data_IF_883678615955
#
_entry.id   IF_883678615955
#
_cell.length_a   1.000
_cell.length_b   1.000
_cell.length_c   1.000
_cell.angle_alpha   90.00
_cell.angle_beta   90.00
_cell.angle_gamma   90.00
#
_symmetry.space_group_name_H-M   'P 1'
#
loop_
_entity.id
_entity.type
_entity.pdbx_description
1 polymer ?
#
# COMPACT_ATOMS: atom_id res chain seq x y z
N UNK A 1 -3.69 36.79 -34.80
CA UNK A 1 -4.99 36.09 -35.14
C UNK A 1 -4.56 34.72 -34.01
N UNK A 2 -4.11 34.40 -33.01
CA UNK A 2 -3.71 32.82 -32.84
C UNK A 2 -4.96 32.65 -32.04
N UNK A 3 -5.86 31.39 -32.47
CA UNK A 3 -6.98 31.03 -31.63
C UNK A 3 -6.42 29.87 -30.70
N UNK A 4 -6.61 30.03 -29.48
CA UNK A 4 -6.57 29.37 -28.63
C UNK A 4 -7.44 28.19 -28.61
N UNK A 5 -7.19 26.61 -28.87
CA UNK A 5 -8.07 25.65 -28.35
C UNK A 5 -9.02 25.60 -27.12
N UNK A 6 -10.09 25.89 -26.99
CA UNK A 6 -11.00 25.27 -25.61
C UNK A 6 -11.08 23.99 -25.45
N UNK A 7 -10.41 23.54 -26.06
CA UNK A 7 -10.73 21.63 -25.68
C UNK A 7 -10.41 21.27 -24.74
N UNK A 8 -9.00 21.92 -23.93
CA UNK A 8 -8.12 22.03 -22.97
C UNK A 8 -8.95 21.72 -21.89
N UNK A 9 -9.76 22.76 -21.87
CA UNK A 9 -10.35 23.10 -20.39
C UNK A 9 -11.89 22.36 -19.82
N UNK A 10 -12.35 22.07 -21.11
CA UNK A 10 -13.80 21.27 -21.03
C UNK A 10 -13.36 20.03 -20.75
N UNK A 11 -12.03 19.42 -21.03
CA UNK A 11 -11.77 17.86 -21.01
C UNK A 11 -11.82 17.63 -19.12
N UNK A 12 -10.83 18.68 -18.50
CA UNK A 12 -10.76 18.68 -17.34
C UNK A 12 -11.97 19.01 -16.33
N UNK A 13 -12.97 19.70 -16.92
CA UNK A 13 -14.10 19.78 -16.06
C UNK A 13 -15.17 18.70 -16.72
N UNK A 14 -14.54 18.09 -17.52
CA UNK A 14 -16.06 16.40 -17.56
C UNK A 14 -15.31 15.55 -16.54
N UNK A 15 -13.95 15.47 -16.31
CA UNK A 15 -13.16 14.52 -15.70
C UNK A 15 -13.69 14.92 -14.42
N UNK A 16 -13.92 15.99 -14.01
CA UNK A 16 -14.02 16.34 -12.78
C UNK A 16 -15.91 16.23 -12.13
N UNK A 17 -16.21 16.29 -13.26
CA UNK A 17 -17.80 15.72 -13.20
C UNK A 17 -17.99 14.77 -13.00
N UNK A 18 -17.60 14.04 -13.76
CA UNK A 18 -17.53 12.33 -13.67
C UNK A 18 -16.74 11.30 -12.52
N UNK A 19 -15.57 12.17 -11.72
CA UNK A 19 -15.22 11.99 -10.46
C UNK A 19 -16.40 12.63 -9.00
N UNK A 20 -16.59 13.75 -9.78
CA UNK A 20 -17.51 14.42 -8.70
C UNK A 20 -19.04 13.53 -8.48
N UNK A 21 -19.66 13.07 -9.51
CA UNK A 21 -20.86 11.83 -9.44
C UNK A 21 -20.84 10.32 -8.81
N UNK A 22 -19.20 10.11 -8.92
CA UNK A 22 -18.79 8.52 -8.03
C UNK A 22 -18.90 8.54 -6.69
N UNK A 23 -17.86 10.12 -6.33
CA UNK A 23 -17.54 10.46 -5.05
C UNK A 23 -19.32 10.75 -3.93
N UNK A 24 -20.25 10.71 -4.98
CA UNK A 24 -21.91 10.88 -3.70
C UNK A 24 -22.33 10.24 -3.69
N UNK A 25 -22.15 8.93 -4.44
CA UNK A 25 -22.54 7.43 -4.08
C UNK A 25 -22.24 7.07 -2.34
N UNK A 26 -22.78 7.55 -1.47
CA UNK A 26 -23.05 6.95 -0.11
C UNK A 26 -22.24 5.29 0.08
N UNK A 27 -21.29 5.04 0.04
CA UNK A 27 -21.22 3.11 0.17
C UNK A 27 -22.30 2.35 1.70
N UNK A 28 -23.31 1.73 1.15
CA UNK A 28 -23.85 1.41 2.34
C UNK A 28 -23.18 0.89 3.55
N UNK A 29 -23.36 1.43 4.32
CA UNK A 29 -23.10 1.10 6.13
C UNK A 29 -23.04 -0.06 6.15
N UNK A 30 -22.37 -1.31 6.43
CA UNK A 30 -23.02 -2.04 7.07
C UNK A 30 -22.26 -2.15 8.90
N UNK A 31 -22.75 -2.25 9.80
CA UNK A 31 -22.32 -1.92 10.94
C UNK A 31 -21.66 -3.55 11.45
N UNK A 32 -20.27 -3.01 11.69
CA UNK A 32 -19.32 -4.02 12.07
C UNK A 32 -18.87 -3.62 13.82
N UNK A 33 -18.89 -4.16 14.74
CA UNK A 33 -18.50 -4.38 16.22
C UNK A 33 -17.00 -3.83 16.13
N UNK A 34 -16.38 -3.31 16.82
CA UNK A 34 -14.82 -3.12 16.70
C UNK A 34 -14.61 -4.29 18.10
N UNK A 35 -14.21 -4.89 17.23
CA UNK A 35 -13.29 -6.09 18.49
C UNK A 35 -11.93 -5.55 18.70
N UNK A 36 -11.88 -5.63 20.00
CA UNK A 36 -10.05 -5.68 20.78
C UNK A 36 -9.54 -6.47 20.22
N UNK A 37 -8.61 -5.99 19.25
CA UNK A 37 -7.57 -7.28 18.80
C UNK A 37 -6.08 -7.57 20.20
N UNK A 38 -6.18 -8.71 20.32
CA UNK A 38 -5.50 -9.22 21.63
C UNK A 38 -4.74 -10.42 21.14
N UNK A 39 -3.89 -10.00 20.19
CA UNK A 39 -2.46 -11.21 20.18
C UNK A 39 -1.98 -11.76 20.48
N UNK A 40 -2.19 -12.79 21.37
CA UNK A 40 -0.95 -13.36 22.36
C UNK A 40 0.06 -14.23 21.50
N UNK A 41 0.91 -13.89 22.09
CA UNK A 41 2.57 -13.24 21.43
C UNK A 41 2.79 -15.04 21.88
N UNK A 42 2.36 -16.52 21.32
CA UNK A 42 3.11 -17.77 21.64
C UNK A 42 4.53 -17.27 21.30
N UNK A 43 4.79 -17.43 21.74
CA UNK A 43 6.49 -17.57 21.66
C UNK A 43 6.98 -18.90 21.15
N UNK A 44 7.48 -19.05 20.11
CA UNK A 44 7.73 -20.44 19.48
C UNK A 44 9.22 -20.11 18.87
N UNK A 45 10.03 -20.98 19.47
CA UNK A 45 11.56 -20.89 19.16
C UNK A 45 11.86 -21.24 17.78
N UNK A 46 12.92 -20.64 16.91
CA UNK A 46 13.85 -20.34 16.23
C UNK A 46 14.13 -22.07 15.22
N UNK A 47 12.98 -22.33 14.77
CA UNK A 47 13.59 -23.38 13.82
C UNK A 47 13.38 -23.47 12.10
N UNK A 48 13.70 -23.46 11.40
CA UNK A 48 13.20 -23.45 9.76
C UNK A 48 11.74 -23.62 9.76
N UNK A 49 10.86 -22.86 9.90
CA UNK A 49 9.39 -23.16 9.21
C UNK A 49 9.75 -23.97 8.09
N UNK A 50 7.95 -25.18 8.40
CA UNK A 50 8.68 -26.20 7.19
C UNK A 50 8.47 -25.63 5.58
N UNK A 51 9.01 -26.70 5.03
CA UNK A 51 9.35 -26.43 3.39
C UNK A 51 7.82 -26.73 3.09
N UNK A 52 6.64 -25.24 2.66
CA UNK A 52 5.70 -25.84 2.16
C UNK A 52 5.60 -25.52 0.53
N UNK A 53 4.86 -26.64 0.05
CA UNK A 53 4.25 -26.96 -1.59
C UNK A 53 3.19 -25.40 -1.66
N UNK A 54 3.94 -24.71 -2.56
CA UNK A 54 2.33 -23.83 -3.02
C UNK A 54 1.44 -24.48 -3.92
N UNK A 55 0.46 -24.30 -3.56
CA UNK A 55 -0.82 -24.57 -4.24
C UNK A 55 -1.19 -23.54 -5.45
N UNK A 56 -1.15 -22.74 -5.65
CA UNK A 56 -1.47 -22.14 -6.77
C UNK A 56 -1.34 -22.58 -8.44
N UNK A 57 0.00 -23.46 -8.27
CA UNK A 57 0.49 -23.55 -9.77
C UNK A 57 -0.56 -25.22 -9.66
N UNK A 58 -0.66 -25.95 -9.14
CA UNK A 58 -1.75 -27.07 -8.94
C UNK A 58 -3.09 -26.47 -9.04
N UNK A 59 -3.66 -25.51 -8.26
CA UNK A 59 -4.93 -24.76 -8.53
C UNK A 59 -5.11 -24.96 -9.98
N UNK A 60 -4.11 -23.87 -10.62
CA UNK A 60 -4.11 -23.20 -12.05
C UNK A 60 -4.32 -24.52 -12.86
N UNK A 61 -3.52 -25.90 -12.74
CA UNK A 61 -3.34 -27.05 -13.20
C UNK A 61 -4.20 -27.55 -13.60
N UNK A 62 -5.08 -27.60 -12.65
CA UNK A 62 -6.37 -28.09 -12.07
C UNK A 62 -7.79 -27.87 -12.78
N UNK A 63 -7.95 -26.18 -12.55
CA UNK A 63 -9.13 -25.62 -13.02
C UNK A 63 -9.14 -25.03 -11.92
N UNK A 64 -9.26 -25.47 -10.65
CA UNK A 64 -9.43 -25.02 -9.42
C UNK A 64 -9.67 -23.97 -9.59
N UNK A 65 -10.83 -22.96 -8.48
CA UNK A 65 -10.95 -21.30 -7.80
C UNK A 65 -9.88 -21.38 -7.68
N UNK A 66 -9.54 -19.79 -8.13
CA UNK A 66 -8.21 -19.25 -7.25
C UNK A 66 -8.55 -17.40 -6.58
N UNK A 67 -8.34 -17.53 -5.38
CA UNK A 67 -8.54 -16.19 -4.84
C UNK A 67 -6.75 -15.17 -5.04
N UNK A 68 -7.06 -13.86 -5.56
CA UNK A 68 -5.57 -13.16 -5.18
C UNK A 68 -5.69 -12.13 -4.75
N UNK A 69 -5.28 -11.24 -4.13
CA UNK A 69 -5.00 -10.02 -3.35
C UNK A 69 -3.81 -9.24 -3.89
N UNK A 70 -4.55 -7.63 -4.64
CA UNK A 70 -3.42 -6.88 -4.91
C UNK A 70 -2.57 -5.74 -3.84
N UNK A 71 -1.63 -5.88 -2.90
CA UNK A 71 -1.35 -5.02 -2.42
C UNK A 71 -0.55 -3.86 -3.01
N UNK A 72 -0.74 -2.51 -3.14
CA UNK A 72 0.10 -1.30 -3.91
C UNK A 72 -0.35 -0.03 -3.55
N UNK A 73 0.36 1.05 -4.85
CA UNK A 73 0.37 1.87 -4.51
C UNK A 73 -1.22 2.57 -5.96
N UNK A 74 -1.09 3.66 -6.23
CA UNK A 74 -2.03 3.83 -7.98
C UNK A 74 -1.46 3.05 -8.70
N UNK A 75 -0.89 2.62 -8.86
CA UNK A 75 -0.19 1.81 -10.09
C UNK A 75 -0.33 0.44 -9.57
N UNK A 76 -0.82 0.11 -8.41
CA UNK A 76 -1.36 -1.36 -8.07
C UNK A 76 -3.18 -1.44 -8.51
N UNK A 77 -3.84 -0.21 -8.41
CA UNK A 77 -4.82 0.37 -8.71
C UNK A 77 -5.10 0.48 -9.91
N UNK A 78 -4.07 0.17 -11.10
CA UNK A 78 -4.34 0.93 -12.18
C UNK A 78 -4.25 2.04 -12.39
N UNK A 79 -4.21 3.09 -11.96
CA UNK A 79 -4.12 4.55 -12.26
C UNK A 79 -3.26 5.05 -13.63
N UNK A 80 -4.27 5.55 -14.52
CA UNK A 80 -3.45 6.21 -15.96
C UNK A 80 -4.27 4.83 -16.83
N UNK A 81 -5.24 3.77 -16.66
CA UNK A 81 -5.74 3.23 -17.48
C UNK A 81 -6.80 4.11 -18.16
N UNK A 82 -7.41 4.21 -19.73
CA UNK A 82 -7.74 5.15 -19.80
C UNK A 82 -9.67 4.54 -19.58
N UNK A 83 -9.81 3.26 -19.41
CA UNK A 83 -10.46 3.18 -18.74
C UNK A 83 -10.67 1.93 -17.83
N UNK A 84 -12.19 1.40 -17.25
CA UNK A 84 -11.85 0.46 -16.05
C UNK A 84 -11.57 -0.68 -16.64
N UNK A 85 -12.11 -1.24 -17.44
CA UNK A 85 -11.52 -2.36 -18.46
C UNK A 85 -9.96 -2.56 -18.94
N UNK A 86 -9.35 -1.55 -18.69
CA UNK A 86 -8.31 -1.83 -19.42
C UNK A 86 -6.58 -1.91 -18.03
N UNK A 87 -7.86 -1.65 -16.90
CA UNK A 87 -7.20 -2.42 -15.68
C UNK A 87 -6.16 -3.61 -15.64
N UNK A 88 -5.14 -3.38 -15.10
CA UNK A 88 -3.99 -4.35 -15.69
C UNK A 88 -4.67 -6.05 -14.50
N UNK A 89 -4.85 -5.74 -13.73
CA UNK A 89 -5.47 -6.97 -12.53
C UNK A 89 -7.15 -7.71 -13.34
N UNK A 90 -7.53 -6.75 -13.73
CA UNK A 90 -8.55 -7.59 -14.50
C UNK A 90 -8.50 -8.11 -15.98
N UNK A 91 -7.57 -7.36 -16.94
CA UNK A 91 -6.80 -8.16 -17.86
C UNK A 91 -5.90 -9.50 -17.19
N UNK A 92 -5.44 -9.48 -16.32
CA UNK A 92 -4.95 -10.67 -15.31
C UNK A 92 -5.49 -12.01 -14.68
N UNK A 93 -6.61 -11.24 -14.57
CA UNK A 93 -8.02 -11.79 -14.19
C UNK A 93 -8.50 -13.00 -15.70
N UNK A 94 -9.14 -11.88 -16.02
CA UNK A 94 -9.74 -12.34 -17.57
C UNK A 94 -8.53 -13.53 -18.48
N UNK A 95 -7.26 -13.64 -18.16
CA UNK A 95 -6.40 -14.43 -18.56
C UNK A 95 -5.85 -15.46 -18.14
N UNK A 96 -6.17 -15.41 -17.00
CA UNK A 96 -5.93 -16.42 -15.79
C UNK A 96 -7.27 -17.80 -16.54
N UNK A 97 -8.48 -17.20 -16.14
CA UNK A 97 -9.56 -17.59 -16.15
C UNK A 97 -10.05 -18.46 -18.10
N UNK A 98 -9.34 -17.63 -18.89
CA UNK A 98 -9.59 -17.88 -20.16
C UNK A 98 -8.36 -19.15 -20.78
N UNK A 99 -7.27 -18.80 -19.71
CA UNK A 99 -6.25 -19.86 -20.66
C UNK A 99 -6.43 -21.31 -19.22
N UNK A 100 -6.70 -21.44 -17.77
CA UNK A 100 -6.32 -21.96 -17.08
C UNK A 100 -7.91 -22.71 -17.06
N UNK A 101 -8.83 -21.92 -17.52
CA UNK A 101 -10.45 -22.55 -17.20
C UNK A 101 -11.31 -22.53 -15.53
N UNK A 102 -10.29 -22.16 -14.45
CA UNK A 102 -10.73 -22.11 -13.18
C UNK A 102 -11.61 -20.91 -13.41
N UNK A 103 -12.27 -20.42 -11.74
CA UNK A 103 -12.37 -19.57 -11.65
C UNK A 103 -11.73 -18.36 -10.77
N UNK A 104 -11.58 -16.80 -11.18
CA UNK A 104 -10.56 -15.98 -10.26
C UNK A 104 -11.47 -14.78 -9.97
N UNK A 105 -10.82 -14.98 -8.60
CA UNK A 105 -11.42 -13.30 -7.61
C UNK A 105 -10.56 -12.77 -7.36
N UNK A 106 -10.51 -11.32 -7.39
CA UNK A 106 -9.65 -10.48 -6.94
C UNK A 106 -10.04 -9.69 -5.79
N UNK A 107 -9.29 -9.37 -4.95
CA UNK A 107 -9.36 -8.20 -4.28
C UNK A 107 -8.24 -7.23 -4.68
N UNK A 108 -8.81 -5.88 -4.27
CA UNK A 108 -7.49 -4.54 -5.28
C UNK A 108 -7.57 -4.06 -3.36
N UNK A 109 -6.51 -3.94 -2.77
CA UNK A 109 -5.84 -3.01 -1.85
C UNK A 109 -5.00 -1.67 -2.04
N UNK A 110 -5.13 -0.75 -2.60
CA UNK A 110 -4.23 0.41 -3.10
C UNK A 110 -4.47 1.89 -2.76
N UNK A 111 -4.22 2.36 -2.48
CA UNK A 111 -3.40 3.50 -1.89
C UNK A 111 -2.87 4.69 -2.65
N UNK A 112 -3.65 5.50 -3.79
CA UNK A 112 -3.03 6.50 -4.42
C UNK A 112 -1.92 7.21 -3.56
N UNK A 113 -0.80 7.20 -4.10
CA UNK A 113 0.10 7.68 -3.42
C UNK A 113 1.11 7.17 -2.42
N UNK A 114 0.27 6.05 -2.29
CA UNK A 114 1.00 4.93 -1.34
C UNK A 114 2.40 4.65 -1.13
N UNK A 115 2.64 3.85 -0.23
CA UNK A 115 3.86 3.26 -0.04
C UNK A 115 3.77 2.19 0.77
N UNK A 116 5.34 1.11 0.65
CA UNK A 116 5.17 0.06 1.58
C UNK A 116 4.88 0.09 2.67
N UNK A 117 4.88 1.39 3.37
CA UNK A 117 4.78 1.47 5.06
C UNK A 117 2.69 1.59 5.24
N UNK A 118 2.36 2.56 4.47
CA UNK A 118 0.88 2.39 4.21
C UNK A 118 0.51 0.97 4.16
N UNK A 119 0.89 0.12 2.90
CA UNK A 119 0.37 -1.44 2.27
C UNK A 119 1.16 -2.20 3.33
N UNK A 120 1.45 -1.64 4.44
CA UNK A 120 2.11 -2.66 4.99
C UNK A 120 1.07 -2.72 6.83
N UNK A 121 0.38 -1.02 6.82
CA UNK A 121 -0.69 -1.04 7.75
C UNK A 121 -1.85 -1.61 7.24
N UNK A 122 -2.12 -1.15 6.00
CA UNK A 122 -3.40 -1.79 5.06
C UNK A 122 -3.62 -3.11 5.44
N UNK A 123 -2.38 -3.99 5.13
CA UNK A 123 -2.26 -5.92 5.28
C UNK A 123 -2.79 -6.35 6.44
N UNK A 124 -2.17 -5.08 8.08
CA UNK A 124 -2.31 -5.36 8.97
C UNK A 124 -3.64 -5.40 9.68
N UNK A 125 -3.97 -4.77 8.82
CA UNK A 125 -5.84 -4.31 8.96
C UNK A 125 -7.20 -4.81 8.35
N UNK A 126 -6.29 -5.23 7.09
CA UNK A 126 -7.34 -5.98 6.16
C UNK A 126 -7.84 -7.10 7.26
N UNK A 127 -9.42 -7.10 7.09
CA UNK A 127 -10.47 -7.99 7.43
C UNK A 127 -10.07 -8.90 6.51
N UNK A 128 -9.43 -9.96 7.08
CA UNK A 128 -8.79 -11.30 6.89
C UNK A 128 -10.27 -12.30 7.13
N UNK A 129 -11.38 -11.67 6.57
CA UNK A 129 -12.86 -12.43 6.18
C UNK A 129 -12.56 -13.89 6.13
N UNK A 130 -12.37 -14.80 6.61
CA UNK A 130 -11.88 -16.55 6.27
C UNK A 130 -11.47 -16.50 5.04
N UNK A 131 -10.81 -15.93 4.12
CA UNK A 131 -10.84 -15.44 3.05
C UNK A 131 -9.48 -16.22 2.75
N UNK A 132 -8.85 -17.25 2.36
CA UNK A 132 -7.75 -17.59 1.89
C UNK A 132 -7.09 -17.15 0.66
N UNK A 133 -6.07 -16.21 0.07
CA UNK A 133 -5.42 -15.81 -0.81
C UNK A 133 -4.31 -17.34 -1.48
N UNK A 134 -4.58 -17.19 -2.74
CA UNK A 134 -3.28 -18.36 -3.30
C UNK A 134 -2.20 -17.34 -4.01
N UNK A 135 -2.75 -16.11 -4.21
CA UNK A 135 -1.39 -15.21 -4.91
C UNK A 135 -1.56 -13.89 -3.90
N UNK A 136 -0.72 -13.22 -3.95
CA UNK A 136 -0.25 -12.05 -3.59
C UNK A 136 0.50 -10.84 -4.31
N UNK A 137 0.11 -10.47 -4.47
CA UNK A 137 0.61 -9.17 -5.53
C UNK A 137 1.27 -8.03 -4.77
N UNK A 138 2.47 -7.61 -4.36
CA UNK A 138 2.89 -6.74 -4.05
C UNK A 138 3.15 -5.48 -4.88
N UNK A 139 2.76 -4.38 -5.43
CA UNK A 139 3.03 -3.09 -6.00
C UNK A 139 3.44 -2.15 -5.43
N UNK A 140 4.97 -1.76 -5.26
CA UNK A 140 5.43 -1.03 -4.07
C UNK A 140 6.81 -0.82 -4.84
N UNK A 141 7.49 0.74 -4.57
CA UNK A 141 8.25 1.25 -4.55
C UNK A 141 8.68 2.54 -5.51
N UNK A 142 7.57 3.21 -6.35
CA UNK A 142 7.68 4.34 -7.02
C UNK A 142 7.81 5.50 -5.99
N UNK A 143 6.83 5.03 -5.51
CA UNK A 143 6.36 6.33 -4.08
C UNK A 143 7.64 6.13 -3.17
N UNK A 144 7.88 5.50 -2.79
CA UNK A 144 8.89 4.99 -1.59
C UNK A 144 10.07 5.17 -1.95
N UNK A 145 10.80 5.31 -3.07
CA UNK A 145 11.79 5.98 -3.79
C UNK A 145 12.04 7.39 -3.44
N UNK A 146 11.05 7.98 -3.21
CA UNK A 146 10.97 9.65 -3.15
C UNK A 146 10.82 9.72 -1.28
N UNK A 147 9.99 8.99 -0.98
CA UNK A 147 8.91 8.81 0.87
C UNK A 147 9.97 8.40 1.94
N UNK A 148 10.73 7.25 1.80
CA UNK A 148 11.54 6.88 2.75
C UNK A 148 13.02 6.21 2.36
N UNK A 149 14.08 6.26 3.33
CA UNK A 149 15.51 5.80 3.10
C UNK A 149 14.99 4.70 2.54
N UNK A 150 16.08 4.07 1.98
CA UNK A 150 16.34 2.91 1.47
C UNK A 150 16.34 1.43 2.34
N UNK A 151 17.06 1.48 3.79
CA UNK A 151 16.85 0.66 4.30
C UNK A 151 15.93 0.45 5.02
N UNK A 152 14.80 1.59 5.30
CA UNK A 152 13.61 1.47 5.52
C UNK A 152 12.59 0.83 4.78
N UNK A 153 12.80 0.99 3.54
CA UNK A 153 11.72 0.27 2.44
C UNK A 153 11.89 -1.10 2.56
N UNK A 154 13.86 -1.42 2.73
CA UNK A 154 14.38 -2.83 2.70
C UNK A 154 13.45 -3.61 3.56
N UNK A 155 13.63 -3.16 5.15
CA UNK A 155 13.09 -3.89 6.40
C UNK A 155 11.73 -3.70 6.42
N UNK A 156 10.70 -2.71 6.01
CA UNK A 156 9.55 -2.62 6.04
C UNK A 156 8.82 -4.01 5.13
N UNK A 157 9.41 -3.77 3.41
CA UNK A 157 9.41 -4.85 2.73
C UNK A 157 9.02 -6.24 2.97
N UNK A 158 10.67 -6.86 3.32
CA UNK A 158 10.60 -7.97 4.33
C UNK A 158 9.60 -8.24 5.13
N UNK A 159 9.74 -7.62 5.88
CA UNK A 159 8.26 -7.57 7.05
C UNK A 159 6.97 -7.63 6.35
N UNK A 160 6.64 -7.64 5.36
CA UNK A 160 5.44 -7.47 4.88
C UNK A 160 5.16 -9.20 4.15
N UNK A 161 6.33 -9.42 3.79
CA UNK A 161 6.69 -10.36 2.73
C UNK A 161 6.47 -11.79 3.56
N UNK A 162 7.25 -11.65 4.87
CA UNK A 162 7.05 -12.51 6.26
C UNK A 162 5.66 -12.66 6.75
N UNK A 163 5.26 -11.19 7.00
CA UNK A 163 3.52 -11.78 7.63
C UNK A 163 3.29 -11.98 6.72
N UNK A 164 2.74 -12.13 4.92
CA UNK A 164 2.22 -12.41 4.33
C UNK A 164 2.47 -14.03 3.96
N UNK A 165 3.39 -14.71 4.23
CA UNK A 165 3.79 -15.92 4.48
C UNK A 165 3.37 -16.47 5.74
N UNK A 166 3.13 -15.68 6.58
CA UNK A 166 3.32 -16.35 8.01
C UNK A 166 1.87 -16.69 8.04
N UNK A 167 0.50 -15.56 7.33
CA UNK A 167 -0.57 -15.89 7.36
C UNK A 167 -1.28 -16.43 5.99
N UNK A 168 -0.70 -16.72 4.66
CA UNK A 168 -0.90 -17.21 4.10
C UNK A 168 0.61 -18.42 3.21
N UNK A 169 0.90 -19.28 3.63
CA UNK A 169 2.02 -20.48 3.77
C UNK A 169 1.92 -20.65 2.38
N UNK A 170 1.07 -21.06 1.93
CA UNK A 170 1.03 -21.68 0.43
C UNK A 170 0.88 -20.66 -0.72
N UNK A 171 0.43 -19.33 -0.48
CA UNK A 171 0.55 -18.42 -1.24
C UNK A 171 1.23 -18.45 -2.02
N UNK A 172 1.81 -17.59 -3.42
CA UNK A 172 2.11 -17.18 -4.32
C UNK A 172 2.61 -15.57 -3.69
N UNK A 173 3.51 -15.51 -3.64
CA UNK A 173 4.07 -13.85 -3.29
C UNK A 173 4.55 -13.44 -4.57
N UNK A 174 3.73 -12.18 -5.80
CA UNK A 174 4.46 -11.91 -6.60
C UNK A 174 4.82 -10.33 -6.81
N UNK A 175 6.06 -10.52 -6.75
CA UNK A 175 6.96 -8.85 -6.40
C UNK A 175 6.95 -7.84 -7.83
N UNK A 176 6.46 -6.76 -7.82
CA UNK A 176 6.27 -6.21 -9.25
C UNK A 176 7.41 -5.02 -9.00
N UNK A 177 8.39 -4.86 -9.83
CA UNK A 177 9.06 -3.73 -10.20
C UNK A 177 8.16 -2.69 -11.15
N UNK A 178 8.07 -1.59 -10.33
CA UNK A 178 7.33 -0.59 -11.29
C UNK A 178 8.23 -0.15 -12.70
N UNK A 179 7.30 0.05 -13.75
CA UNK A 179 7.74 0.83 -15.07
C UNK A 179 8.42 2.12 -14.74
N UNK A 180 8.33 2.53 -13.91
CA UNK A 180 8.70 3.88 -13.73
C UNK A 180 9.67 4.25 -12.53
N UNK A 181 10.09 2.79 -12.04
CA UNK A 181 10.74 2.74 -10.29
C UNK A 181 11.80 3.09 -11.49
N UNK A 182 13.07 3.88 -10.76
CA UNK A 182 14.13 4.49 -11.51
C UNK A 182 15.28 4.55 -10.40
N UNK A 183 15.52 4.46 -9.42
CA UNK A 183 16.60 4.49 -8.58
C UNK A 183 16.64 2.76 -8.36
N UNK A 184 17.85 2.33 -8.98
CA UNK A 184 18.28 0.65 -9.20
C UNK A 184 18.40 0.03 -7.53
N UNK A 185 18.71 1.00 -6.54
CA UNK A 185 18.80 0.59 -5.43
C UNK A 185 17.30 -0.23 -4.65
N UNK A 186 16.61 0.78 -5.04
CA UNK A 186 15.32 -0.15 -4.77
C UNK A 186 15.29 -1.42 -5.72
N UNK A 187 15.26 -1.44 -6.85
CA UNK A 187 15.16 -2.50 -8.10
C UNK A 187 15.45 -3.63 -7.20
N UNK A 188 16.98 -3.50 -6.61
CA UNK A 188 18.24 -4.26 -6.32
C UNK A 188 17.28 -5.41 -5.03
N UNK A 189 16.79 -3.89 -4.23
CA UNK A 189 15.96 -4.88 -3.00
C UNK A 189 15.00 -5.74 -3.14
N UNK A 190 14.34 -5.18 -4.18
CA UNK A 190 13.01 -5.88 -4.42
C UNK A 190 13.69 -7.43 -5.12
N UNK A 191 14.34 -7.16 -5.50
CA UNK A 191 15.32 -8.67 -6.32
C UNK A 191 15.63 -9.21 -5.34
N UNK A 192 16.60 -8.80 -3.89
CA UNK A 192 17.16 -9.56 -2.72
C UNK A 192 16.46 -10.19 -1.87
N UNK A 193 15.08 -9.43 -1.79
CA UNK A 193 13.85 -10.18 -0.84
C UNK A 193 13.32 -11.36 -1.80
N UNK A 194 13.03 -10.70 -3.07
CA UNK A 194 12.08 -12.06 -3.85
C UNK A 194 13.18 -13.45 -3.69
N UNK A 195 14.19 -13.13 -3.92
CA UNK A 195 15.50 -13.96 -4.07
C UNK A 195 15.48 -15.22 -2.91
N UNK A 196 15.67 -14.20 -1.75
CA UNK A 196 16.40 -14.91 -0.67
C UNK A 196 14.59 -15.65 0.10
N UNK A 197 13.48 -15.28 -0.44
CA UNK A 197 12.26 -15.37 0.35
C UNK A 197 11.31 -16.59 -1.26
N UNK A 198 12.40 -16.96 -2.64
CA UNK A 198 11.85 -17.83 -3.33
C UNK A 198 10.37 -16.57 -3.84
N UNK A 199 9.94 -16.29 -3.84
CA UNK A 199 8.92 -15.42 -4.61
C UNK A 199 9.01 -15.34 -6.36
N UNK A 200 7.76 -15.02 -6.89
CA UNK A 200 8.03 -14.05 -7.98
C UNK A 200 7.81 -12.85 -8.25
N UNK A 201 9.06 -12.32 -8.96
CA UNK A 201 9.88 -11.47 -8.95
C UNK A 201 9.17 -11.41 -10.74
N UNK A 202 8.46 -10.09 -11.09
CA UNK A 202 8.24 -9.68 -12.63
C UNK A 202 8.43 -8.11 -12.58
N UNK A 203 9.25 -8.32 -13.55
CA UNK A 203 10.33 -6.90 -14.09
C UNK A 203 9.23 -6.28 -14.94
N UNK A 204 8.63 -4.88 -14.65
CA UNK A 204 7.82 -4.55 -16.03
C UNK A 204 8.19 -3.44 -17.20
N UNK A 205 9.55 -2.81 -16.21
CA UNK A 205 10.79 -2.12 -16.77
C UNK A 205 10.94 -2.78 -18.55
N UNK A 206 11.66 -4.02 -18.11
CA UNK A 206 12.04 -5.00 -18.70
C UNK A 206 10.96 -4.99 -20.06
N UNK A 207 9.52 -5.07 -19.70
CA UNK A 207 8.54 -5.33 -20.70
C UNK A 207 8.62 -4.15 -21.34
N UNK A 208 8.57 -2.97 -20.50
CA UNK A 208 8.63 -1.62 -21.42
C UNK A 208 9.19 -1.54 -22.50
N UNK A 209 10.37 -1.75 -21.98
CA UNK A 209 12.00 -1.60 -22.91
C UNK A 209 11.70 -2.48 -24.09
N UNK A 210 11.92 -4.13 -23.81
CA UNK A 210 11.17 -5.17 -24.83
C UNK A 210 10.18 -4.79 -25.50
N UNK A 211 9.10 -3.91 -25.54
CA UNK A 211 8.04 -3.77 -26.59
C UNK A 211 8.46 -2.82 -27.28
N UNK A 212 9.89 -1.90 -27.44
CA UNK A 212 9.99 -1.07 -28.59
C UNK A 212 9.44 0.07 -28.97
N UNK A 213 8.51 0.47 -28.00
CA UNK A 213 7.53 1.79 -27.98
C UNK A 213 8.48 2.57 -26.88
N UNK A 214 8.45 4.10 -27.04
CA UNK A 214 8.86 4.83 -26.46
C UNK A 214 8.34 5.20 -24.95
N UNK A 215 8.61 5.26 -24.20
CA UNK A 215 8.48 5.27 -22.60
C UNK A 215 7.15 5.83 -22.74
N UNK A 216 7.14 7.44 -23.06
CA UNK A 216 6.29 8.18 -22.62
C UNK A 216 4.74 8.06 -24.04
N UNK A 217 4.95 7.22 -24.61
CA UNK A 217 3.69 6.66 -25.43
C UNK A 217 3.03 5.45 -24.74
N UNK A 218 3.56 4.82 -23.58
CA UNK A 218 2.84 3.82 -22.74
C UNK A 218 2.51 4.50 -21.39
N UNK A 219 3.04 5.88 -21.00
CA UNK A 219 2.39 6.45 -19.85
C UNK A 219 2.23 8.18 -20.36
N UNK A 220 0.99 8.30 -19.52
CA UNK A 220 0.66 9.81 -19.66
C UNK A 220 1.59 10.46 -19.14
N UNK A 221 1.76 11.26 -17.85
CA UNK A 221 2.55 11.59 -17.12
C UNK A 221 3.99 11.18 -16.49
N UNK A 222 4.59 10.54 -17.31
CA UNK A 222 5.47 9.62 -16.99
C UNK A 222 5.70 8.77 -16.08
N UNK A 223 4.72 8.64 -15.14
CA UNK A 223 4.69 7.43 -14.02
C UNK A 223 3.85 6.65 -13.88
N UNK A 224 2.14 6.96 -14.05
CA UNK A 224 1.31 6.05 -14.14
C UNK A 224 1.27 4.96 -15.71
N UNK A 225 1.49 4.03 -16.12
CA UNK A 225 1.07 3.61 -17.05
C UNK A 225 -0.33 3.64 -17.78
N UNK A 226 -0.38 3.89 -19.15
CA UNK A 226 -1.98 3.93 -19.95
C UNK A 226 -2.29 2.77 -20.33
N UNK A 227 -3.19 2.45 -20.63
CA UNK A 227 -3.93 1.09 -21.02
C UNK A 227 -2.62 0.64 -22.03
N UNK A 228 -1.96 0.82 -23.07
CA UNK A 228 -0.92 0.15 -23.15
C UNK A 228 0.17 -0.78 -22.72
N UNK A 229 0.74 0.66 -21.87
CA UNK A 229 1.63 0.13 -20.68
C UNK A 229 0.80 -1.02 -19.96
N UNK A 230 -0.30 -0.94 -19.67
CA UNK A 230 -1.10 -2.13 -18.27
C UNK A 230 -1.07 -3.57 -19.23
N UNK A 231 -1.20 -3.52 -20.62
CA UNK A 231 -1.34 -4.59 -21.08
C UNK A 231 -0.03 -5.03 -20.78
N UNK A 232 0.79 -4.47 -21.26
CA UNK A 232 2.74 -5.07 -21.18
C UNK A 232 2.49 -5.63 -19.21
N UNK A 233 1.97 -4.81 -18.42
CA UNK A 233 2.18 -5.16 -17.16
C UNK A 233 1.27 -7.00 -17.12
N UNK A 234 -0.39 -6.55 -17.44
CA UNK A 234 -0.93 -8.29 -17.65
C UNK A 234 -0.01 -8.75 -18.17
N UNK A 235 0.36 -8.60 -19.09
CA UNK A 235 0.95 -10.09 -20.13
C UNK A 235 2.30 -10.84 -19.17
N UNK A 236 3.17 -9.23 -18.80
CA UNK A 236 4.33 -9.95 -18.18
C UNK A 236 4.05 -10.89 -16.38
N UNK A 237 3.13 -10.63 -15.87
CA UNK A 237 2.16 -11.13 -14.48
C UNK A 237 1.94 -12.55 -15.08
N UNK A 238 1.50 -12.47 -15.69
CA UNK A 238 0.75 -13.96 -16.41
C UNK A 238 1.63 -14.64 -16.98
N UNK A 239 2.87 -14.27 -17.97
CA UNK A 239 3.47 -15.33 -18.59
C UNK A 239 4.41 -16.04 -17.73
N UNK A 240 5.01 -14.79 -16.46
CA UNK A 240 5.79 -15.56 -15.41
C UNK A 240 5.13 -16.68 -14.50
N UNK A 241 3.78 -16.58 -14.12
CA UNK A 241 2.91 -17.27 -13.27
C UNK A 241 2.63 -18.36 -14.31
N UNK A 242 2.72 -18.48 -15.78
CA UNK A 242 2.42 -19.51 -16.71
C UNK A 242 3.63 -20.01 -16.67
N UNK A 243 4.76 -19.51 -16.76
CA UNK A 243 6.26 -20.27 -16.28
C UNK A 243 6.25 -21.26 -15.62
N UNK A 244 5.92 -21.52 -14.57
CA UNK A 244 5.48 -22.09 -13.30
C UNK A 244 5.06 -23.49 -13.13
N UNK A 245 3.29 -22.79 -14.14
CA UNK A 245 2.54 -24.04 -13.73
C UNK A 245 2.95 -25.73 -13.52
N UNK A 246 4.10 -26.05 -14.52
CA UNK A 246 4.86 -27.30 -14.84
C UNK A 246 5.49 -27.60 -13.65
N UNK A 247 5.75 -26.36 -12.88
CA UNK A 247 6.69 -26.81 -11.70
C UNK A 247 6.07 -26.74 -10.25
N UNK A 248 6.73 -27.98 -9.60
CA UNK A 248 6.48 -27.79 -7.98
C UNK A 248 7.23 -26.95 -7.51
N UNK A 249 6.65 -25.90 -7.03
CA UNK A 249 7.30 -24.41 -6.05
C UNK A 249 6.85 -25.01 -4.93
N UNK A 250 8.42 -24.93 -4.03
CA UNK A 250 8.16 -25.34 -2.42
C UNK A 250 8.83 -23.66 -2.28
N UNK A 251 8.69 -23.05 -0.79
CA UNK A 251 8.78 -21.80 0.07
C UNK A 251 9.03 -22.53 1.42
N UNK A 252 10.38 -21.70 2.02
CA UNK A 252 10.52 -21.86 3.32
C UNK A 252 10.23 -20.13 4.02
N UNK A 253 10.34 -19.92 5.21
CA UNK A 253 10.10 -19.06 5.68
C UNK A 253 11.74 -18.94 6.35
N UNK A 254 13.02 -17.89 6.04
CA UNK A 254 14.31 -18.42 6.72
C UNK A 254 13.93 -17.96 8.15
N UNK A 255 14.81 -18.37 8.71
CA UNK A 255 14.51 -18.42 10.46
C UNK A 255 15.56 -16.45 10.65
N UNK A 256 16.15 -16.56 9.57
CA UNK A 256 17.09 -15.09 9.81
C UNK A 256 16.35 -13.81 9.11
N UNK A 257 16.49 -12.87 9.50
CA UNK A 257 15.65 -11.36 9.02
C UNK A 257 17.31 -11.77 7.92
N UNK A 258 16.66 -10.59 6.63
CA UNK A 258 18.04 -10.69 5.62
C UNK A 258 18.12 -8.72 5.75
N UNK A 259 17.36 -8.23 6.78
CA UNK A 259 17.71 -6.86 7.37
C UNK A 259 17.17 -6.72 8.47
N UNK A 260 18.31 -6.70 9.68
CA UNK A 260 18.26 -6.69 11.43
C UNK A 260 16.83 -5.37 11.31
N UNK A 261 16.54 -4.45 10.72
CA UNK A 261 15.78 -3.47 11.11
C UNK A 261 14.36 -4.10 10.76
N UNK A 262 13.86 -5.26 9.79
CA UNK A 262 12.75 -5.74 9.64
C UNK A 262 11.83 -6.19 11.09
N UNK A 263 12.96 -6.12 12.39
CA UNK A 263 11.85 -6.46 13.27
C UNK A 263 11.04 -5.31 14.22
N UNK A 264 11.38 -3.75 13.38
CA UNK A 264 10.92 -2.71 14.18
C UNK A 264 9.21 -2.80 13.11
N UNK A 265 8.71 -3.27 12.29
CA UNK A 265 8.03 -3.74 11.35
C UNK A 265 7.20 -5.15 11.70
N UNK A 266 7.82 -5.75 12.13
CA UNK A 266 7.13 -7.19 12.62
C UNK A 266 5.54 -6.91 13.06
N UNK A 267 5.51 -6.03 14.24
CA UNK A 267 4.40 -5.74 15.03
C UNK A 267 4.35 -4.19 14.30
N UNK A 268 2.69 -3.96 14.58
CA UNK A 268 1.89 -2.27 13.98
C UNK A 268 0.85 -2.69 14.52
N UNK A 269 0.22 -1.31 14.84
CA UNK A 269 -0.63 -1.20 15.44
C UNK A 269 -1.41 -0.14 15.50
N UNK A 270 -2.54 0.30 15.39
CA UNK A 270 -3.57 1.67 15.10
C UNK A 270 -3.66 2.26 16.62
N UNK A 271 -3.64 3.00 17.13
CA UNK A 271 -3.60 3.81 18.56
C UNK A 271 -4.34 5.30 18.20
N UNK A 272 -5.44 4.82 19.07
CA UNK A 272 -6.53 6.29 19.01
C UNK A 272 -6.93 6.68 20.33
N UNK A 273 -6.13 6.49 21.41
CA UNK A 273 -6.52 6.39 23.18
C UNK A 273 -5.52 8.17 22.58
N UNK A 274 -6.79 9.11 22.44
CA UNK A 274 -6.31 10.13 22.60
C UNK A 274 -6.42 11.05 23.82
N UNK A 275 -5.43 12.07 24.09
CA UNK A 275 -5.48 12.53 26.07
C UNK A 275 -5.42 14.26 25.47
N UNK A 276 -5.65 14.62 26.58
CA UNK A 276 -5.25 16.13 26.41
C UNK A 276 -6.04 17.46 25.10
N UNK A 277 -7.43 16.62 24.71
CA UNK A 277 -7.65 16.90 23.55
C UNK A 277 -8.27 18.92 23.30
N UNK A 278 -7.28 19.66 23.27
CA UNK A 278 -7.66 21.10 23.05
C UNK A 278 -8.11 21.68 22.09
N UNK A 279 -9.37 21.91 21.62
CA UNK A 279 -9.96 22.09 20.10
C UNK A 279 -9.96 21.17 18.85
N UNK A 280 -9.67 19.65 19.11
CA UNK A 280 -9.76 18.51 18.77
C UNK A 280 -11.32 18.16 19.13
N UNK A 281 -12.55 17.44 18.39
CA UNK A 281 -12.81 16.45 18.41
C UNK A 281 -12.68 15.38 18.37
N UNK A 282 -13.35 14.25 18.87
CA UNK A 282 -13.14 12.78 18.44
C UNK A 282 -14.07 12.23 17.31
N UNK A 283 -13.95 11.53 16.38
CA UNK A 283 -14.44 11.05 15.22
C UNK A 283 -14.79 9.57 15.94
N UNK A 284 -16.17 9.13 15.14
CA UNK A 284 -17.08 8.19 15.28
C UNK A 284 -16.01 6.87 15.71
N UNK A 285 -14.94 6.87 14.75
CA UNK A 285 -13.92 5.64 14.49
C UNK A 285 -12.14 5.77 15.80
N UNK A 286 -12.61 6.87 16.67
CA UNK A 286 -11.38 6.77 17.29
C UNK A 286 -10.27 8.17 16.94
N UNK A 287 -10.57 8.60 15.95
CA UNK A 287 -9.74 9.78 15.97
C UNK A 287 -9.74 10.79 15.80
N UNK A 288 -9.46 12.04 15.41
CA UNK A 288 -9.17 13.21 15.88
C UNK A 288 -9.64 14.11 14.90
N UNK A 289 -10.27 15.19 14.95
CA UNK A 289 -10.35 16.52 13.89
C UNK A 289 -10.69 17.92 14.17
N UNK A 290 -9.81 18.47 13.51
CA UNK A 290 -9.49 20.07 14.65
C UNK A 290 -9.38 21.40 13.28
N UNK A 291 -9.46 22.14 13.62
CA UNK A 291 -8.78 23.56 13.12
C UNK A 291 -7.34 24.30 13.89
N UNK A 292 -7.76 25.26 13.17
CA UNK A 292 -6.29 26.72 14.07
C UNK A 292 -6.43 26.66 15.55
N UNK A 293 -5.29 25.92 16.21
CA UNK A 293 -5.28 26.26 17.15
C UNK A 293 -5.19 24.82 18.15
N UNK A 294 -5.95 23.84 17.87
CA UNK A 294 -6.38 22.60 18.26
C UNK A 294 -4.76 22.09 18.45
N UNK A 295 -4.83 21.02 19.88
CA UNK A 295 -3.59 20.08 19.63
C UNK A 295 -4.26 19.31 20.82
N UNK A 296 -3.58 17.68 20.28
CA UNK A 296 -3.93 16.25 21.27
C UNK A 296 -2.46 16.03 21.17
N UNK A 297 -2.34 15.05 22.53
CA UNK A 297 -1.72 14.32 23.08
C UNK A 297 -1.93 12.55 22.51
N UNK A 298 -1.20 11.81 22.58
CA UNK A 298 -1.49 10.41 22.81
C UNK A 298 0.06 10.09 23.61
N UNK A 299 0.18 9.02 24.37
CA UNK A 299 1.25 8.21 24.65
C UNK A 299 1.05 6.94 24.46
N UNK A 300 2.25 6.32 23.91
CA UNK A 300 2.53 5.00 23.31
C UNK A 300 4.13 4.39 23.95
N UNK A 301 4.57 3.08 23.43
CA UNK A 301 5.55 2.35 23.82
C UNK A 301 5.94 1.79 22.19
N UNK A 302 6.79 1.98 21.99
CA UNK A 302 7.82 1.67 20.52
C UNK A 302 8.78 2.22 20.22
N UNK A 303 9.33 1.91 19.00
CA UNK A 303 10.49 2.70 18.20
C UNK A 303 10.10 3.41 17.59
N UNK A 304 8.75 2.94 16.78
CA UNK A 304 8.38 3.09 15.43
C UNK A 304 7.24 4.46 15.79
N UNK A 305 6.85 5.45 14.60
CA UNK A 305 6.05 6.24 15.03
C UNK A 305 5.37 6.44 13.59
N UNK A 306 4.14 6.06 12.96
CA UNK A 306 3.65 6.88 11.66
C UNK A 306 2.47 7.64 11.97
N UNK A 307 1.67 8.36 11.23
CA UNK A 307 0.52 8.52 11.17
C UNK A 307 -0.54 8.11 10.32
N UNK A 308 -1.64 7.55 10.61
CA UNK A 308 -2.81 8.13 9.35
C UNK A 308 -3.92 8.75 9.52
N UNK A 309 -3.77 9.25 8.41
CA UNK A 309 -4.64 10.88 7.88
C UNK A 309 -5.75 10.68 6.99
N UNK A 310 -6.26 11.55 6.74
CA UNK A 310 -7.45 11.77 5.98
C UNK A 310 -6.82 13.13 5.60
N UNK A 311 -6.45 13.51 4.07
CA UNK A 311 -6.09 14.62 3.40
C UNK A 311 -7.02 15.04 1.90
N UNK A 312 -7.54 15.99 1.68
CA UNK A 312 -8.44 16.63 1.13
C UNK A 312 -8.52 17.79 0.52
N UNK A 313 -9.26 18.69 -0.40
CA UNK A 313 -8.78 20.39 -0.54
C UNK A 313 -9.10 21.15 0.49
N UNK A 314 -10.00 20.52 1.97
CA UNK A 314 -9.97 21.32 3.05
C UNK A 314 -9.09 21.00 4.13
N UNK A 315 -7.48 19.68 3.54
CA UNK A 315 -6.17 19.92 4.46
C UNK A 315 -5.77 21.08 4.87
N UNK A 316 -5.51 21.06 6.31
CA UNK A 316 -4.15 22.11 6.99
C UNK A 316 -3.09 21.75 6.90
N UNK A 317 -2.39 22.49 7.51
CA UNK A 317 -1.06 22.47 7.94
C UNK A 317 -0.87 21.78 9.16
N UNK A 318 -0.68 21.11 9.93
CA UNK A 318 -0.11 20.75 11.28
C UNK A 318 1.69 19.89 11.61
N UNK A 319 1.71 19.86 12.72
CA UNK A 319 2.93 19.89 13.15
C UNK A 319 3.11 18.52 14.56
N UNK A 320 3.98 17.99 14.26
CA UNK A 320 3.88 16.29 14.89
C UNK A 320 5.62 16.77 16.11
N UNK A 321 5.23 16.97 17.52
CA UNK A 321 5.95 16.36 18.73
C UNK A 321 6.22 15.39 19.29
N UNK A 322 7.26 14.73 19.69
CA UNK A 322 7.33 13.82 20.16
C UNK A 322 8.71 14.17 21.41
N UNK A 323 8.07 13.90 22.18
CA UNK A 323 8.71 14.25 23.45
C UNK A 323 8.91 15.49 23.60
N UNK A 324 8.35 16.60 23.34
CA UNK A 324 8.55 17.69 23.19
C UNK A 324 9.46 18.89 22.39
N UNK A 325 10.02 17.50 21.30
CA UNK A 325 10.83 18.58 20.10
C UNK A 325 9.73 17.86 18.74
N UNK A 326 9.87 19.34 17.78
CA UNK A 326 9.34 19.10 16.77
C UNK A 326 9.78 18.10 15.78
N UNK A 327 9.24 17.17 14.93
CA UNK A 327 9.71 16.29 14.73
C UNK A 327 9.60 16.50 13.02
N UNK A 328 8.30 16.74 12.78
CA UNK A 328 7.88 17.25 11.66
C UNK A 328 6.74 18.01 10.98
N UNK A 329 6.53 18.83 10.15
CA UNK A 329 5.45 19.32 9.94
C UNK A 329 5.11 18.93 8.69
N UNK A 330 3.50 18.89 8.66
CA UNK A 330 2.93 17.61 7.33
C UNK A 330 2.07 18.91 7.10
N UNK A 331 2.05 19.25 5.13
CA UNK A 331 0.45 19.51 4.78
C UNK A 331 -0.31 18.67 4.57
N UNK A 332 -1.71 18.85 5.28
CA UNK A 332 -3.02 17.42 4.79
C UNK A 332 -3.51 18.15 3.86
N UNK A 333 -3.42 18.59 2.78
CA UNK A 333 -4.38 19.18 1.71
C UNK A 333 -3.59 17.78 0.49
N UNK A 334 -4.99 17.96 -0.20
CA UNK A 334 -4.77 16.49 -1.27
C UNK A 334 -6.08 17.20 -2.41
N UNK A 335 -5.83 16.92 -3.79
CA UNK A 335 -7.13 17.48 -4.64
C UNK A 335 -8.03 16.68 -4.40
N UNK A 336 -8.33 14.97 -3.84
CA UNK A 336 -9.11 14.60 -3.75
C UNK A 336 -9.07 13.96 -2.01
N UNK A 337 -10.12 13.35 -1.42
CA UNK A 337 -10.32 12.57 -0.45
C UNK A 337 -9.33 11.34 -0.40
N UNK A 338 -8.39 11.17 0.28
CA UNK A 338 -7.47 10.34 0.65
C UNK A 338 -6.99 9.47 1.88
N UNK A 339 -6.96 8.97 2.57
CA UNK A 339 -6.49 8.03 3.77
C UNK A 339 -4.76 7.59 3.35
N UNK A 340 -4.03 8.51 4.03
CA UNK A 340 -2.12 8.26 3.82
C UNK A 340 -1.84 8.08 5.52
N UNK A 341 -0.84 6.59 4.87
CA UNK A 341 -0.04 6.53 6.34
C UNK A 341 1.25 7.33 5.99
N UNK A 342 1.80 7.67 6.83
CA UNK A 342 3.15 8.31 6.82
C UNK A 342 4.32 7.67 8.04
N UNK A 343 5.34 7.56 7.39
CA UNK A 343 6.11 7.10 8.63
C UNK A 343 6.63 8.56 9.09
N UNK A 344 6.99 8.92 10.01
CA UNK A 344 7.32 9.82 11.09
C UNK A 344 8.52 9.27 11.59
N UNK A 345 8.65 8.37 12.15
CA UNK A 345 10.38 8.32 12.67
C UNK A 345 10.27 6.67 13.37
N UNK A 346 11.45 5.94 12.86
CA UNK A 346 11.75 4.76 13.52
C UNK A 346 12.45 4.15 13.99
N UNK A 347 13.15 5.45 14.61
CA UNK A 347 14.57 5.42 16.03
C UNK A 347 14.15 6.23 16.82
N UNK A 348 13.04 6.53 17.56
CA UNK A 348 12.60 6.96 18.83
C UNK A 348 13.14 6.21 20.17
N UNK A 349 14.24 5.15 19.81
CA UNK A 349 14.70 4.59 21.17
C UNK A 349 13.37 3.61 21.10
N UNK A 350 13.54 2.07 22.12
CA UNK A 350 12.72 1.65 23.25
C UNK A 350 12.50 2.18 24.40
N UNK A 351 11.03 2.33 24.49
CA UNK A 351 10.37 3.24 25.99
C UNK A 351 8.79 3.52 25.29
N UNK A 352 8.61 4.44 26.71
CA UNK A 352 7.48 5.60 26.32
C UNK A 352 7.53 6.60 25.78
N UNK A 353 6.63 7.01 24.90
CA UNK A 353 7.05 8.47 24.04
C UNK A 353 5.62 8.71 24.37
N UNK A 354 5.69 10.27 24.51
CA UNK A 354 4.66 11.51 24.05
C UNK A 354 4.72 11.75 22.42
N UNK A 355 3.43 11.65 22.04
CA UNK A 355 3.23 12.30 20.56
C UNK A 355 2.54 13.85 20.56
N UNK A 356 2.76 14.66 20.37
CA UNK A 356 1.48 15.95 20.39
C UNK A 356 1.01 15.89 18.61
N UNK A 357 -0.03 16.06 18.46
CA UNK A 357 -0.45 16.83 17.23
C UNK A 357 -0.87 17.77 17.53
N UNK A 358 -0.26 19.46 17.11
CA UNK A 358 -0.46 20.87 16.67
C UNK A 358 -1.54 21.26 15.16
N UNK A 359 -1.88 22.17 15.20
CA UNK A 359 -2.36 22.74 14.20
C UNK A 359 -2.21 24.30 14.53
N UNK A 360 -1.54 24.83 13.82
CA UNK A 360 -0.77 25.85 13.60
C UNK A 360 -1.90 27.47 14.12
N UNK A 361 -1.32 28.28 14.82
CA UNK A 361 -2.55 29.25 14.89
C UNK A 361 -3.10 29.99 13.87
N UNK A 362 -2.46 30.31 13.00
CA UNK A 362 -1.82 30.93 11.63
C UNK A 362 -2.28 29.96 10.44
N UNK A 363 -2.81 28.41 10.49
CA UNK A 363 -3.85 28.11 9.68
C UNK A 363 -4.68 28.49 9.22
N UNK A 364 -5.28 28.25 7.86
CA UNK A 364 -6.32 29.30 7.42
C UNK A 364 -7.58 28.63 8.20
N UNK A 365 -8.59 29.48 8.53
CA UNK A 365 -9.70 29.20 9.32
C UNK A 365 -10.65 27.97 9.06
N UNK A 366 -10.79 28.02 7.42
CA UNK A 366 -11.55 26.51 6.86
C UNK A 366 -10.98 25.23 6.64
N UNK A 367 -9.36 25.24 7.21
CA UNK A 367 -8.65 24.35 7.61
C UNK A 367 -8.85 23.09 8.36
N UNK A 368 -8.69 22.21 7.63
CA UNK A 368 -9.17 20.64 8.63
C UNK A 368 -8.05 20.11 8.73
N UNK A 369 -7.61 19.13 9.75
CA UNK A 369 -6.93 17.81 10.28
C UNK A 369 -7.34 16.75 10.45
N UNK A 370 -7.50 16.07 9.56
CA UNK A 370 -8.04 14.78 10.42
C UNK A 370 -7.41 13.98 10.61
N UNK A 371 -7.14 13.41 11.60
CA UNK A 371 -5.96 12.49 11.94
C UNK A 371 -6.69 10.70 12.40
N UNK A 372 -6.65 9.82 11.85
CA UNK A 372 -7.28 8.38 11.76
C UNK A 372 -6.89 7.86 13.61
N UNK A 373 -5.42 7.74 13.20
CA UNK A 373 -4.90 6.83 14.56
C UNK A 373 -3.16 7.50 14.15
N UNK A 374 -2.52 7.15 14.99
CA UNK A 374 -0.92 6.99 15.44
C UNK A 374 -0.54 5.38 15.06
N UNK A 375 0.22 5.52 14.35
CA UNK A 375 1.02 4.30 14.25
C UNK A 375 2.08 3.67 15.00
N UNK A 376 2.45 2.45 15.64
CA UNK A 376 3.43 2.54 16.83
C UNK A 376 3.65 1.15 16.73
N UNK A 377 4.91 0.28 16.47
CA UNK A 377 5.26 -1.37 16.62
C UNK A 377 4.76 -1.63 17.92
#
# INVERSE_FOLDING_TARGET
MRIFTFTGIILILLIFTLAYKYDHQQPKLELHELQAFSNTVVSKKNQPLEIVEKDLYEKLRLGSPINYLVLGDSIGESDGAENENERWYLGLTSQIQKFFKGNVIHDINGTPGGTIFGGWIDYLTLQKSNKDFDMVILCFGQNDQTAMELEIFQANYEALVRKIKIDYPKAEIVTLIESSLSKEEYVESINEISEYYNLLVVDTRAAFRASGKPYNTLTNDGTHPNSAGYRLYTKSIFEAIQSKVQTTVVTTIPSDLLFADTKIFQTGQRLTNWENLNGFELTREGGILGKAGASAELSFTGELLGIEKWADVTGGDYEVYVDSQLIKKFDNRAPFRVNWESLISYNLGTGEHKVVIKIPDDSPANAIVNISSIISN
#
